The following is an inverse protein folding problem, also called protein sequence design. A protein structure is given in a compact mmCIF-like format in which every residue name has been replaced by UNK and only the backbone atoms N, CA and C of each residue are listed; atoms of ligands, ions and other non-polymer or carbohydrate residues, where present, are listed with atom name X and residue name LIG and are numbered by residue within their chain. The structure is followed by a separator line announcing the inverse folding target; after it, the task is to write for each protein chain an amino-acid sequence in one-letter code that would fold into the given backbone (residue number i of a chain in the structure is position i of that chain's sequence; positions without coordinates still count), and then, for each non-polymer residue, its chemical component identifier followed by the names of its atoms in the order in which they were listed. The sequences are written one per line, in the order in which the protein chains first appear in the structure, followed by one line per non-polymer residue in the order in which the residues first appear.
data_IF_580613549731
#
_entry.id   IF_580613549731
#
_cell.length_a   1.000
_cell.length_b   1.000
_cell.length_c   1.000
_cell.angle_alpha   90.00
_cell.angle_beta   90.00
_cell.angle_gamma   90.00
#
_symmetry.space_group_name_H-M   'P 1'
#
loop_
_entity.id
_entity.type
_entity.pdbx_description
1 polymer ?
#
# COMPACT_ATOMS: atom_id res chain seq x y z
N UNK A 1 20.20 -19.00 17.59
CA UNK A 1 21.41 -17.74 17.69
C UNK A 1 21.69 -16.75 18.51
N UNK A 2 23.31 -17.00 19.10
CA UNK A 2 24.10 -16.51 20.46
C UNK A 2 23.86 -14.65 20.11
N UNK A 3 23.75 -14.07 21.45
CA UNK A 3 23.52 -12.50 21.48
C UNK A 3 24.94 -11.88 20.46
N UNK A 4 26.10 -12.99 20.78
CA UNK A 4 27.35 -12.42 20.28
C UNK A 4 27.06 -12.33 18.37
N UNK A 5 26.27 -13.38 17.80
CA UNK A 5 26.56 -13.31 16.33
C UNK A 5 25.68 -12.73 16.21
N UNK A 6 24.07 -12.00 16.84
CA UNK A 6 23.84 -10.91 16.12
C UNK A 6 24.40 -9.23 16.81
N UNK A 7 25.22 -9.65 17.62
CA UNK A 7 26.03 -8.14 17.67
C UNK A 7 27.57 -8.18 16.43
N UNK A 8 27.95 -9.29 16.19
CA UNK A 8 28.88 -9.13 15.14
C UNK A 8 28.24 -8.84 13.33
N UNK A 9 26.55 -9.54 13.33
CA UNK A 9 26.01 -9.59 11.95
C UNK A 9 25.62 -8.01 12.10
N UNK A 10 25.11 -7.20 13.05
CA UNK A 10 25.00 -5.69 12.91
C UNK A 10 26.30 -5.32 13.06
N UNK A 11 27.03 -5.27 13.45
CA UNK A 11 28.27 -4.78 13.21
C UNK A 11 28.80 -4.90 11.74
N UNK A 12 28.69 -6.24 11.08
CA UNK A 12 28.65 -6.49 9.47
C UNK A 12 28.47 -5.51 8.49
N UNK A 13 26.89 -5.35 9.25
CA UNK A 13 25.91 -5.21 8.37
C UNK A 13 26.24 -3.22 7.99
N UNK A 14 26.65 -2.87 9.59
CA UNK A 14 27.25 -1.41 9.90
C UNK A 14 28.99 -1.02 8.36
N UNK A 15 29.19 -2.05 8.69
CA UNK A 15 30.95 -1.94 7.89
C UNK A 15 30.46 -2.10 6.72
N UNK A 16 29.53 -2.80 5.83
CA UNK A 16 29.12 -3.52 4.58
C UNK A 16 28.11 -2.06 4.24
N UNK A 17 27.41 -1.30 4.83
CA UNK A 17 27.17 -0.25 4.65
C UNK A 17 27.80 0.77 4.16
N UNK A 18 28.93 0.92 4.62
CA UNK A 18 30.11 1.73 3.85
C UNK A 18 30.75 0.91 2.65
N UNK A 19 30.68 -0.51 2.44
CA UNK A 19 30.90 -1.04 0.75
C UNK A 19 29.98 -1.13 0.57
N UNK A 20 28.83 -1.19 0.29
CA UNK A 20 27.79 -1.81 -0.64
C UNK A 20 27.70 -0.72 -1.48
N UNK A 21 27.44 0.71 -1.09
CA UNK A 21 27.41 1.27 -2.67
C UNK A 21 28.17 0.57 -4.03
N UNK A 22 29.26 -0.32 -3.64
CA UNK A 22 29.96 -0.94 -5.02
C UNK A 22 29.19 -2.05 -5.34
N UNK A 23 29.24 -3.26 -3.79
CA UNK A 23 28.84 -4.40 -4.21
C UNK A 23 27.85 -4.71 -3.89
N UNK A 24 26.67 -4.35 -3.52
CA UNK A 24 25.06 -4.65 -2.92
C UNK A 24 24.42 -5.41 -4.24
N UNK A 25 24.66 -5.23 -5.23
CA UNK A 25 24.24 -5.96 -6.26
C UNK A 25 24.64 -7.69 -6.50
N UNK A 26 25.93 -7.83 -6.08
CA UNK A 26 26.45 -9.01 -6.08
C UNK A 26 25.68 -10.04 -5.26
N UNK A 27 25.45 -9.35 -3.69
CA UNK A 27 24.80 -9.68 -2.56
C UNK A 27 23.55 -10.52 -2.75
N UNK A 28 22.75 -9.55 -3.76
CA UNK A 28 21.24 -9.36 -3.77
C UNK A 28 21.16 -10.66 -4.35
N UNK A 29 21.69 -11.32 -5.64
CA UNK A 29 22.07 -12.26 -6.52
C UNK A 29 22.03 -13.59 -5.36
N UNK A 30 23.21 -13.70 -4.58
CA UNK A 30 23.40 -14.70 -3.42
C UNK A 30 22.23 -14.94 -2.34
N UNK A 31 21.33 -14.10 -2.67
CA UNK A 31 20.35 -13.97 -0.66
C UNK A 31 19.09 -14.80 -1.15
N UNK A 32 19.60 -15.69 -1.34
CA UNK A 32 18.52 -17.06 -0.76
C UNK A 32 18.30 -17.92 0.07
N UNK A 33 19.39 -17.25 1.24
CA UNK A 33 19.65 -18.14 2.46
C UNK A 33 18.86 -16.89 4.04
N UNK A 34 18.43 -17.26 4.87
CA UNK A 34 17.95 -16.51 5.62
C UNK A 34 18.83 -15.67 6.30
N UNK A 35 20.08 -16.19 6.30
CA UNK A 35 21.12 -15.04 7.16
C UNK A 35 21.74 -14.16 6.74
N UNK A 36 21.57 -14.28 4.45
CA UNK A 36 21.85 -13.39 3.37
C UNK A 36 20.81 -11.80 4.03
N UNK A 37 19.46 -12.64 4.42
CA UNK A 37 18.02 -11.70 3.98
C UNK A 37 18.51 -10.66 5.32
N UNK A 38 18.69 -11.59 6.21
CA UNK A 38 18.29 -10.55 7.68
C UNK A 38 20.12 -9.30 7.59
N UNK A 39 21.47 -9.98 6.74
CA UNK A 39 21.92 -8.64 6.64
C UNK A 39 21.77 -7.57 5.42
N UNK A 40 20.92 -7.89 4.33
CA UNK A 40 20.24 -6.99 3.38
C UNK A 40 19.06 -6.43 4.20
N UNK A 41 18.44 -6.66 4.95
CA UNK A 41 17.57 -6.06 6.07
C UNK A 41 18.11 -4.74 6.63
N UNK A 42 19.27 -5.04 7.13
CA UNK A 42 20.34 -4.50 7.83
C UNK A 42 21.07 -3.75 7.23
N UNK A 43 21.63 -3.69 6.23
CA UNK A 43 21.70 -2.88 5.23
C UNK A 43 20.76 -1.70 4.74
N UNK A 44 19.31 -2.17 4.29
CA UNK A 44 18.45 -0.89 4.27
C UNK A 44 18.28 0.00 5.26
N UNK A 45 18.26 -0.75 6.42
CA UNK A 45 17.55 0.29 7.39
C UNK A 45 18.81 1.43 7.33
N UNK A 46 20.23 1.29 7.21
CA UNK A 46 21.07 1.98 7.09
C UNK A 46 21.49 3.17 6.51
N UNK A 47 20.32 2.77 5.02
CA UNK A 47 20.52 3.51 4.07
C UNK A 47 19.80 4.94 3.77
N UNK A 48 20.03 6.01 3.27
CA UNK A 48 19.24 7.21 3.53
C UNK A 48 18.04 6.76 2.46
N UNK A 49 16.64 7.49 3.09
CA UNK A 49 15.69 6.99 2.26
C UNK A 49 15.60 7.42 0.90
N UNK A 50 14.80 7.29 -0.40
CA UNK A 50 14.64 7.71 -1.69
C UNK A 50 16.28 7.85 -1.88
N UNK A 51 17.07 6.74 -1.86
CA UNK A 51 18.60 6.94 -2.25
C UNK A 51 18.46 6.16 -3.54
N UNK A 52 19.20 6.13 -4.80
CA UNK A 52 19.57 5.07 -5.64
C UNK A 52 19.73 4.00 -4.98
N UNK A 53 20.59 3.20 -4.34
CA UNK A 53 20.71 2.11 -3.95
C UNK A 53 19.23 1.64 -3.43
N UNK A 54 18.62 2.09 -2.77
CA UNK A 54 17.02 1.70 -2.29
C UNK A 54 16.28 1.60 -3.41
N UNK A 55 16.22 2.19 -4.57
CA UNK A 55 15.76 1.83 -5.65
C UNK A 55 16.19 0.86 -6.20
N UNK A 56 17.41 0.61 -6.45
CA UNK A 56 18.32 -0.74 -7.13
C UNK A 56 17.60 -1.86 -6.48
N UNK A 57 18.02 -2.04 -5.33
CA UNK A 57 17.57 -2.99 -4.09
C UNK A 57 15.67 -3.21 -4.47
N UNK A 58 14.78 -2.51 -4.51
CA UNK A 58 13.44 -2.50 -4.43
C UNK A 58 13.41 -3.43 -6.46
N UNK A 59 14.34 -2.72 -7.06
CA UNK A 59 13.85 -3.35 -8.62
C UNK A 59 14.93 -4.59 -8.71
N UNK A 60 15.97 -4.96 -8.50
CA UNK A 60 16.51 -5.92 -8.32
C UNK A 60 16.34 -7.44 -7.36
N UNK A 61 15.76 -7.32 -6.16
CA UNK A 61 15.33 -8.03 -5.61
C UNK A 61 14.02 -9.11 -6.07
N UNK A 62 14.51 -10.04 -6.00
CA UNK A 62 13.22 -11.30 -6.76
C UNK A 62 12.70 -11.33 -4.80
N UNK A 63 12.94 -11.18 -3.91
CA UNK A 63 12.35 -11.36 -2.15
C UNK A 63 11.27 -10.33 -2.04
N UNK A 64 10.03 -10.72 -2.06
CA UNK A 64 8.85 -9.64 -1.38
C UNK A 64 9.07 -9.24 -0.40
N UNK A 65 9.68 -9.65 0.71
CA UNK A 65 10.05 -9.39 2.17
C UNK A 65 11.43 -7.78 1.65
N UNK A 66 12.46 -8.09 0.87
CA UNK A 66 13.09 -7.54 0.88
C UNK A 66 12.44 -6.29 0.18
N UNK A 67 11.72 -6.81 -0.90
CA UNK A 67 11.02 -5.48 -1.67
C UNK A 67 10.46 -4.34 -0.54
N UNK A 68 9.68 -5.31 0.45
CA UNK A 68 8.62 -4.51 1.38
C UNK A 68 9.50 -3.61 2.59
N UNK A 69 10.76 -4.22 2.44
CA UNK A 69 11.52 -3.30 3.67
C UNK A 69 11.98 -2.41 2.54
N UNK A 70 12.88 -2.34 1.61
CA UNK A 70 13.25 -1.76 0.52
C UNK A 70 11.85 -0.27 0.52
N UNK A 71 10.64 -0.65 0.36
CA UNK A 71 9.83 -0.01 -0.02
C UNK A 71 9.24 1.10 1.66
N UNK A 72 9.74 0.43 2.49
CA UNK A 72 9.66 1.26 3.53
C UNK A 72 10.24 2.84 3.72
N UNK A 73 11.27 2.89 3.42
CA UNK A 73 12.42 3.46 2.52
C UNK A 73 12.10 4.78 1.56
N UNK A 74 10.86 4.25 0.91
CA UNK A 74 10.51 4.95 -0.59
C UNK A 74 9.41 5.84 0.03
N UNK A 75 9.50 6.99 -0.22
CA UNK A 75 8.78 8.07 -0.27
C UNK A 75 8.45 8.88 -1.30
N UNK A 76 8.63 8.93 -2.64
CA UNK A 76 8.92 9.51 -3.72
C UNK A 76 7.07 8.34 -4.25
N UNK A 77 6.47 9.58 -4.46
CA UNK A 77 5.13 9.41 -4.43
C UNK A 77 4.47 8.86 -5.92
N UNK A 78 5.04 10.00 -6.86
CA UNK A 78 5.28 9.27 -8.51
C UNK A 78 5.84 8.00 -8.54
N UNK A 79 6.57 7.53 -7.58
CA UNK A 79 7.13 5.77 -8.16
C UNK A 79 5.98 5.40 -7.24
N UNK A 80 5.72 5.23 -6.05
CA UNK A 80 4.69 4.47 -5.25
C UNK A 80 3.16 4.31 -6.11
N UNK A 81 2.95 5.44 -6.84
CA UNK A 81 1.95 5.53 -7.86
C UNK A 81 2.46 4.13 -8.69
N UNK A 82 3.35 4.64 -9.54
CA UNK A 82 3.88 3.01 -10.58
C UNK A 82 3.71 2.32 -10.25
N UNK A 83 4.22 1.59 -9.01
CA UNK A 83 4.04 0.62 -8.41
C UNK A 83 2.75 -0.11 -8.17
N UNK A 84 1.45 0.82 -7.57
CA UNK A 84 0.19 1.00 -7.48
C UNK A 84 -0.76 0.57 -9.42
N UNK A 85 -0.09 1.05 -10.09
CA UNK A 85 -0.66 0.60 -11.12
C UNK A 85 -0.06 -0.76 -11.83
N UNK A 86 0.97 -1.16 -10.81
CA UNK A 86 1.47 -2.10 -11.41
C UNK A 86 2.61 -2.79 -12.89
N UNK A 87 3.16 -1.26 -12.91
CA UNK A 87 4.38 -0.80 -13.94
C UNK A 87 5.29 -1.78 -13.42
N UNK A 88 5.90 -1.86 -11.75
CA UNK A 88 6.91 -2.12 -11.71
C UNK A 88 7.01 -3.84 -10.76
N UNK A 89 5.65 -4.25 -10.76
CA UNK A 89 5.62 -5.14 -9.84
C UNK A 89 4.46 -6.68 -10.63
N UNK A 90 4.73 -6.98 -11.50
CA UNK A 90 3.75 -8.05 -12.14
C UNK A 90 3.27 -9.12 -10.68
N UNK A 91 1.63 -9.26 -10.44
CA UNK A 91 1.60 -10.53 -9.20
C UNK A 91 2.39 -10.15 -8.23
N UNK A 92 2.54 -9.08 -7.50
CA UNK A 92 3.42 -9.33 -6.06
C UNK A 92 2.06 -7.99 -5.46
N UNK A 93 0.78 -8.75 -5.25
CA UNK A 93 0.03 -7.81 -4.44
C UNK A 93 -0.09 -7.11 -2.72
N UNK A 94 1.07 -7.86 -2.32
CA UNK A 94 1.07 -7.18 -0.71
C UNK A 94 2.49 -6.10 -1.10
N UNK A 95 3.28 -6.06 -1.87
CA UNK A 95 4.07 -4.64 -2.37
C UNK A 95 2.99 -3.89 -3.00
N UNK A 96 1.99 -3.99 -3.33
CA UNK A 96 0.62 -2.83 -4.31
C UNK A 96 0.43 -2.83 -2.61
N UNK A 97 -0.45 -2.89 -2.50
CA UNK A 97 -1.08 -2.51 -1.19
C UNK A 97 -0.21 -2.22 -0.42
N UNK A 98 1.02 -2.32 0.55
CA UNK A 98 1.84 -1.42 1.10
C UNK A 98 1.89 -0.31 0.60
N UNK A 99 2.15 0.03 -1.04
CA UNK A 99 2.77 1.19 -1.53
C UNK A 99 1.70 2.02 -1.31
N UNK A 100 -0.01 1.65 -1.66
CA UNK A 100 -1.08 2.42 -1.33
C UNK A 100 -1.60 2.87 -0.20
N UNK A 101 -1.08 2.65 0.87
CA UNK A 101 -1.06 3.43 2.37
C UNK A 101 0.35 4.59 2.59
N UNK A 102 0.68 4.42 1.37
CA UNK A 102 1.96 5.85 1.74
C UNK A 102 1.75 6.76 0.81
N UNK A 103 0.53 6.73 -0.33
CA UNK A 103 0.05 7.43 -1.47
C UNK A 103 -0.97 8.86 -0.64
N UNK A 104 -0.77 10.00 -0.28
CA UNK A 104 -1.58 10.70 0.25
C UNK A 104 -2.26 11.74 -0.59
N UNK A 105 -2.41 11.42 -2.34
CA UNK A 105 -2.94 12.15 -3.30
C UNK A 105 -3.96 11.63 -3.47
N UNK A 106 -4.91 12.18 -2.47
CA UNK A 106 -6.58 11.44 -2.66
C UNK A 106 -7.56 11.64 -4.34
N UNK A 107 -6.87 12.21 -5.36
CA UNK A 107 -7.38 12.43 -6.19
C UNK A 107 -7.13 11.57 -6.86
N UNK A 108 -5.45 11.05 -6.96
CA UNK A 108 -5.06 9.47 -7.70
C UNK A 108 -5.57 8.21 -7.20
N UNK A 109 -6.15 8.58 -5.48
CA UNK A 109 -7.22 7.06 -5.29
C UNK A 109 -7.88 7.16 -5.85
N UNK A 110 -8.77 8.10 -5.78
CA UNK A 110 -10.03 8.36 -6.82
C UNK A 110 -10.13 7.78 -7.78
N UNK A 111 -9.22 8.38 -8.70
CA UNK A 111 -9.15 7.98 -10.09
C UNK A 111 -8.80 6.53 -10.12
N UNK A 112 -8.05 5.52 -9.15
CA UNK A 112 -7.75 4.41 -9.06
C UNK A 112 -9.01 3.56 -9.14
N UNK A 113 -10.43 4.18 -8.59
CA UNK A 113 -11.39 3.45 -8.10
C UNK A 113 -12.71 2.79 -9.50
N UNK A 114 -11.49 3.77 -11.01
CA UNK A 114 -12.09 3.06 -12.06
C UNK A 114 -11.35 2.11 -12.54
N UNK A 115 -10.05 1.59 -12.21
CA UNK A 115 -9.23 0.74 -12.61
C UNK A 115 -10.36 -0.62 -12.41
N UNK A 116 -10.15 -1.45 -13.52
CA UNK A 116 -10.79 -2.59 -13.52
C UNK A 116 -10.15 -3.38 -12.31
N UNK A 117 -8.60 -3.65 -12.44
CA UNK A 117 -7.68 -4.67 -11.71
C UNK A 117 -7.88 -4.07 -10.04
N UNK A 118 -8.71 -2.89 -10.26
CA UNK A 118 -8.54 -2.44 -8.49
C UNK A 118 -10.06 -2.89 -7.77
N UNK A 119 -11.12 -2.81 -8.51
CA UNK A 119 -12.23 -2.62 -8.00
C UNK A 119 -12.90 -3.99 -7.96
N UNK A 120 -12.28 -4.66 -9.28
CA UNK A 120 -12.29 -6.21 -8.87
C UNK A 120 -11.48 -7.08 -7.55
N UNK A 121 -11.08 -6.41 -6.80
CA UNK A 121 -10.31 -7.53 -5.68
C UNK A 121 -10.42 -6.06 -4.00
N UNK A 122 -11.76 -7.04 -3.84
CA UNK A 122 -12.36 -6.71 -2.41
C UNK A 122 -10.71 -6.27 -0.96
N UNK A 123 -9.94 -6.92 -0.95
CA UNK A 123 -8.73 -6.02 -0.55
C UNK A 123 -7.96 -5.03 -0.99
N UNK A 124 -8.12 -4.69 -2.42
CA UNK A 124 -7.45 -3.45 -2.29
C UNK A 124 -8.48 -2.06 -1.80
N UNK A 125 -9.98 -2.47 -2.48
CA UNK A 125 -11.04 -1.51 -1.73
C UNK A 125 -11.02 -1.63 -0.82
N UNK A 126 -10.65 -2.51 0.50
CA UNK A 126 -10.47 -2.35 1.88
C UNK A 126 -9.43 -1.23 2.19
N UNK A 127 -8.51 -1.11 1.67
CA UNK A 127 -7.11 -0.70 2.04
C UNK A 127 -7.49 0.49 1.31
N UNK A 128 -7.47 1.00 0.05
CA UNK A 128 -8.31 2.40 -0.46
C UNK A 128 -9.62 3.01 0.49
N UNK A 129 -10.25 2.30 1.32
CA UNK A 129 -11.54 2.61 2.16
C UNK A 129 -10.74 3.56 3.75
N UNK A 130 -9.60 3.13 4.04
CA UNK A 130 -8.97 3.28 5.31
C UNK A 130 -7.88 4.22 4.53
N UNK A 131 -7.69 5.23 3.46
CA UNK A 131 -7.37 6.28 3.02
C UNK A 131 -8.23 7.62 2.78
N UNK A 132 -9.67 6.92 2.83
CA UNK A 132 -11.07 8.18 2.51
C UNK A 132 -11.60 8.35 4.21
N UNK A 133 -11.88 9.69 4.44
CA UNK A 133 -12.35 10.37 5.50
C UNK A 133 -14.51 9.78 4.67
N UNK A 134 -15.54 9.81 5.74
CA UNK A 134 -16.49 9.53 5.35
C UNK A 134 -17.14 10.75 4.15
N UNK A 135 -16.31 12.25 4.39
CA UNK A 135 -16.64 13.07 3.55
C UNK A 135 -16.57 12.54 1.95
N UNK A 136 -15.50 12.15 1.51
CA UNK A 136 -14.69 11.26 0.49
C UNK A 136 -15.95 10.21 0.43
N UNK A 137 -16.05 9.42 1.02
CA UNK A 137 -16.88 8.32 0.91
C UNK A 137 -18.45 8.80 0.09
N UNK A 138 -19.18 9.68 1.05
CA UNK A 138 -19.43 9.80 0.50
C UNK A 138 -20.19 10.46 -0.61
N UNK A 139 -18.80 11.20 -1.30
CA UNK A 139 -18.72 11.85 -2.73
C UNK A 139 -18.77 10.92 -3.75
N UNK A 140 -17.70 9.85 -3.45
CA UNK A 140 -17.83 8.52 -4.16
C UNK A 140 -19.29 7.90 -4.53
N UNK A 141 -20.08 7.40 -3.22
CA UNK A 141 -21.17 7.13 -3.68
C UNK A 141 -22.44 7.87 -4.18
N UNK A 142 -22.22 9.04 -3.98
CA UNK A 142 -23.05 10.34 -4.83
C UNK A 142 -22.94 10.52 -6.26
N UNK A 143 -21.57 10.02 -6.75
CA UNK A 143 -21.16 10.27 -7.90
C UNK A 143 -21.64 8.91 -8.68
N UNK A 144 -22.21 9.12 -10.35
CA UNK A 144 -22.50 8.42 -11.17
C UNK A 144 -21.24 7.62 -11.86
N UNK A 145 -20.08 8.56 -11.36
CA UNK A 145 -18.52 8.47 -12.16
C UNK A 145 -17.86 6.94 -11.69
N UNK A 146 -18.31 6.42 -10.46
CA UNK A 146 -17.79 5.54 -9.92
C UNK A 146 -18.78 4.22 -10.98
N UNK A 147 -18.06 3.02 -10.76
CA UNK A 147 -19.48 1.69 -10.61
C UNK A 147 -20.11 1.11 -9.31
N UNK A 148 -20.60 0.90 -9.42
CA UNK A 148 -22.33 0.53 -8.66
C UNK A 148 -22.00 -0.19 -7.47
N UNK A 149 -21.13 -1.30 -7.75
CA UNK A 149 -20.56 -2.07 -6.44
C UNK A 149 -19.59 -1.27 -5.92
N UNK A 150 -18.96 -0.29 -6.06
CA UNK A 150 -17.80 0.42 -5.76
C UNK A 150 -18.64 1.74 -4.72
N UNK A 151 -19.77 1.96 -5.41
CA UNK A 151 -20.24 2.77 -4.71
C UNK A 151 -21.43 2.09 -3.50
N UNK A 152 -21.79 0.89 -3.77
CA UNK A 152 -22.31 -0.31 -2.63
C UNK A 152 -21.61 -0.49 -1.43
N UNK A 153 -19.94 -0.55 -1.62
CA UNK A 153 -19.00 -1.43 -1.07
C UNK A 153 -18.62 -0.46 0.35
N UNK A 154 -18.87 1.07 -0.31
CA UNK A 154 -18.68 1.97 0.56
C UNK A 154 -19.30 2.94 1.37
N UNK A 155 -20.62 2.48 1.24
CA UNK A 155 -22.17 3.01 2.36
C UNK A 155 -21.08 2.11 3.55
N UNK A 156 -20.86 0.64 3.51
CA UNK A 156 -20.37 -0.11 4.71
C UNK A 156 -19.37 0.76 5.43
N UNK A 157 -18.82 1.42 4.91
CA UNK A 157 -17.53 2.55 5.65
C UNK A 157 -17.88 3.35 6.29
N UNK A 158 -18.84 4.24 5.75
CA UNK A 158 -18.99 5.26 6.80
C UNK A 158 -19.69 5.12 7.87
N UNK A 159 -18.90 6.01 9.03
CA UNK A 159 -19.28 6.06 10.32
C UNK A 159 -20.26 7.30 10.90
N UNK A 160 -20.18 8.23 10.17
CA UNK A 160 -20.47 9.63 10.71
C UNK A 160 -22.33 9.33 9.93
N UNK A 161 -23.31 9.02 11.14
CA UNK A 161 -24.60 8.96 10.79
C UNK A 161 -25.09 9.82 9.80
N UNK A 162 -24.96 11.25 10.05
CA UNK A 162 -24.99 12.49 9.17
C UNK A 162 -24.94 12.04 7.57
N UNK A 163 -23.95 11.57 7.46
CA UNK A 163 -23.83 11.08 5.81
C UNK A 163 -24.68 10.25 5.38
N UNK A 164 -25.04 8.71 5.96
CA UNK A 164 -25.79 7.73 5.72
C UNK A 164 -27.39 8.69 5.57
N UNK A 165 -27.62 9.44 6.55
CA UNK A 165 -29.10 10.46 6.24
C UNK A 165 -29.07 10.78 5.20
N UNK A 166 -28.18 11.70 5.09
CA UNK A 166 -27.93 12.63 3.32
C UNK A 166 -28.14 11.70 2.37
N UNK A 167 -27.16 10.30 2.21
CA UNK A 167 -27.63 8.77 0.99
C UNK A 167 -28.78 8.39 1.32
N UNK A 168 -29.48 8.62 2.48
CA UNK A 168 -31.28 8.29 2.86
C UNK A 168 -31.98 9.02 1.63
N UNK A 169 -31.69 10.36 2.73
CA UNK A 169 -32.88 11.47 1.79
C UNK A 169 -32.59 12.41 0.28
N UNK A 170 -31.30 11.86 0.02
CA UNK A 170 -30.80 12.29 -1.80
C UNK A 170 -30.88 11.81 -2.83
N UNK A 171 -30.30 10.29 -2.51
CA UNK A 171 -30.14 9.49 -3.39
C UNK A 171 -31.99 8.68 -3.85
N UNK A 172 -32.11 8.47 -5.42
CA UNK A 172 -32.98 8.08 -5.98
C UNK A 172 -32.87 6.50 -6.34
N UNK A 173 -31.73 5.77 -5.85
CA UNK A 173 -31.06 4.59 -5.65
C UNK A 173 -31.65 4.09 -4.64
N UNK A 174 -32.86 3.34 -5.18
CA UNK A 174 -33.27 1.86 -3.93
C UNK A 174 -32.26 0.83 -3.00
N UNK A 175 -31.48 0.83 -3.88
CA UNK A 175 -30.27 -0.30 -2.96
C UNK A 175 -29.50 0.65 -2.43
N UNK A 176 -28.98 1.48 -2.54
CA UNK A 176 -28.09 2.35 -2.07
C UNK A 176 -28.97 3.31 -0.55
N UNK A 177 -30.22 3.86 -0.91
CA UNK A 177 -31.04 3.82 0.24
C UNK A 177 -31.06 2.65 1.03
N UNK A 178 -31.18 1.43 0.98
CA UNK A 178 -31.42 -0.07 1.56
C UNK A 178 -30.21 -0.14 2.36
N UNK A 179 -28.98 0.05 1.82
CA UNK A 179 -28.04 -0.48 2.37
C UNK A 179 -27.43 0.70 3.40
N UNK A 180 -28.02 2.43 3.31
CA UNK A 180 -27.75 3.36 3.73
C UNK A 180 -28.62 2.73 4.96
N UNK A 181 -29.77 2.65 4.93
CA UNK A 181 -30.62 2.62 6.42
C UNK A 181 -30.35 1.24 6.79
N UNK A 182 -29.61 0.05 6.32
CA UNK A 182 -29.24 -1.10 7.10
C UNK A 182 -27.71 -0.56 8.21
N UNK A 183 -26.92 -0.03 7.31
CA UNK A 183 -25.91 0.38 8.10
C UNK A 183 -26.36 1.51 8.97
N UNK A 184 -27.40 2.36 9.06
CA UNK A 184 -27.47 3.35 10.18
C UNK A 184 -28.21 2.69 10.95
N UNK A 185 -28.99 1.50 11.37
CA UNK A 185 -29.38 0.67 11.78
C UNK A 185 -28.21 -0.41 12.90
N UNK A 186 -27.62 0.13 12.53
CA UNK A 186 -26.38 -0.79 12.38
C UNK A 186 -24.80 -0.40 13.57
N UNK A 187 -25.15 0.86 13.11
CA UNK A 187 -23.76 2.10 13.18
C UNK A 187 -23.87 2.02 14.96
N UNK A 188 -22.59 1.47 15.77
CA UNK A 188 -22.59 1.64 17.08
C UNK A 188 -22.45 3.20 17.39
#
# INVERSE_FOLDING_TARGET
MTKDVKEALNTCGRNMALIAEENCLEILYLAREEILQEIIMGMIDSLKDDSETIYEIFFRSNNTIVKLKALEKIHNEDFLKKIVLGEYVHGRDLVRMKSFGKIEDKKFLKELLNEKAIYERTAFLYKLSEQFEDKDLYEIITSDNYNFKIRLFFISKIRDRKYLEKIINESEDVELITEAKFCLEHLD
#
